data_IF_187559056782
#
_entry.id   IF_187559056782
#
_cell.length_a   1.000
_cell.length_b   1.000
_cell.length_c   1.000
_cell.angle_alpha   90.00
_cell.angle_beta   90.00
_cell.angle_gamma   90.00
#
_symmetry.space_group_name_H-M   'P 1'
#
loop_
_entity.id
_entity.type
_entity.pdbx_description
1 polymer ?
#
# COMPACT_ATOMS: atom_id res chain seq x y z
N UNK A 1 17.60 -8.26 11.04
CA UNK A 1 16.06 -8.13 11.43
C UNK A 1 15.70 -6.89 10.78
N UNK A 2 15.89 -5.33 10.90
CA UNK A 2 15.49 -4.20 10.36
C UNK A 2 15.51 -4.14 8.74
N UNK A 3 16.46 -4.65 8.03
CA UNK A 3 16.44 -4.86 6.33
C UNK A 3 15.11 -5.49 6.39
N UNK A 4 15.24 -7.06 6.56
CA UNK A 4 14.15 -8.09 6.11
C UNK A 4 12.92 -7.45 6.29
N UNK A 5 12.30 -6.70 7.15
CA UNK A 5 11.35 -6.21 7.77
C UNK A 5 11.02 -5.36 6.60
N UNK A 6 12.13 -4.08 6.28
CA UNK A 6 12.03 -3.56 4.93
C UNK A 6 11.95 -4.04 3.87
N UNK A 7 12.44 -5.32 3.70
CA UNK A 7 11.82 -5.75 2.36
C UNK A 7 10.18 -6.44 2.59
N UNK A 8 10.55 -6.68 3.17
CA UNK A 8 8.60 -7.19 3.82
C UNK A 8 7.70 -6.29 3.55
N UNK A 9 7.90 -5.40 3.78
CA UNK A 9 7.40 -3.95 4.10
C UNK A 9 6.73 -3.38 2.60
N UNK A 10 8.38 -3.35 1.38
CA UNK A 10 8.25 -2.34 1.03
C UNK A 10 7.25 -3.72 -0.60
N UNK A 11 7.18 -4.76 -0.15
CA UNK A 11 6.37 -5.82 -0.42
C UNK A 11 5.34 -5.92 -0.66
N UNK A 12 4.77 -5.71 0.38
CA UNK A 12 3.52 -5.66 1.25
C UNK A 12 2.88 -4.51 0.36
N UNK A 13 3.58 -3.29 0.28
CA UNK A 13 3.09 -1.88 -0.34
C UNK A 13 3.00 -2.72 -1.96
N UNK A 14 3.81 -2.97 -2.26
CA UNK A 14 3.76 -3.57 -4.02
C UNK A 14 2.63 -3.94 -3.99
N UNK A 15 2.45 -5.59 -3.12
CA UNK A 15 1.20 -6.26 -3.16
C UNK A 15 -0.26 -5.72 -3.31
N UNK A 16 0.05 -4.19 -2.39
CA UNK A 16 -1.54 -3.81 -1.95
C UNK A 16 -1.87 -3.01 -2.95
N UNK A 17 -0.41 -2.36 -4.28
CA UNK A 17 -0.86 -1.69 -5.27
C UNK A 17 -1.54 -2.34 -6.57
N UNK A 18 -1.16 -3.84 -6.53
CA UNK A 18 -1.20 -5.35 -7.45
C UNK A 18 -2.60 -5.42 -7.52
N UNK A 19 -3.57 -5.25 -7.10
CA UNK A 19 -5.18 -5.51 -7.62
C UNK A 19 -5.51 -3.63 -8.46
N UNK A 20 -4.96 -3.07 -8.02
CA UNK A 20 -5.27 -1.84 -9.18
C UNK A 20 -4.60 -2.16 -10.39
N UNK A 21 -3.13 -2.41 -10.30
CA UNK A 21 -2.37 -2.57 -11.80
C UNK A 21 -2.88 -3.57 -12.78
N UNK A 22 -2.91 -5.16 -11.72
CA UNK A 22 -3.87 -5.88 -12.89
C UNK A 22 -4.85 -5.51 -12.89
N UNK A 23 -5.96 -4.59 -12.73
CA UNK A 23 -6.94 -4.23 -13.45
C UNK A 23 -6.77 -3.14 -14.50
N UNK A 24 -6.20 -2.35 -14.46
CA UNK A 24 -5.37 -1.90 -15.48
C UNK A 24 -4.60 -2.27 -16.38
N UNK A 25 -3.74 -3.56 -16.05
CA UNK A 25 -3.19 -4.05 -17.28
C UNK A 25 -3.98 -5.03 -18.01
N UNK A 26 -4.77 -5.65 -17.57
CA UNK A 26 -6.09 -6.11 -18.50
C UNK A 26 -6.88 -5.43 -19.02
N UNK A 27 -7.62 -4.03 -18.45
CA UNK A 27 -8.06 -3.25 -19.30
C UNK A 27 -7.03 -2.51 -20.32
N UNK A 28 -6.06 -2.26 -20.48
CA UNK A 28 -4.75 -1.20 -21.71
C UNK A 28 -4.33 -2.52 -22.85
N UNK A 29 -4.29 -3.67 -22.33
CA UNK A 29 -3.72 -4.94 -22.81
C UNK A 29 -4.66 -5.65 -23.28
N UNK A 30 -5.54 -6.12 -22.63
CA UNK A 30 -6.35 -7.67 -22.68
C UNK A 30 -7.81 -6.99 -23.22
N UNK A 31 -8.30 -5.93 -22.94
CA UNK A 31 -9.23 -5.27 -22.86
C UNK A 31 -10.47 -5.88 -22.60
N UNK A 32 -9.93 -5.94 -21.52
CA UNK A 32 -10.31 -6.82 -20.02
C UNK A 32 -11.39 -8.64 -20.12
N UNK A 33 -10.06 -9.06 -21.21
CA UNK A 33 -10.85 -10.69 -22.02
C UNK A 33 -10.13 -11.40 -21.43
N UNK A 34 -9.33 -11.14 -20.51
CA UNK A 34 -8.63 -12.36 -19.68
C UNK A 34 -8.93 -12.64 -18.40
N UNK A 35 -9.61 -13.29 -18.02
CA UNK A 35 -10.41 -14.47 -16.65
C UNK A 35 -9.49 -14.29 -15.81
N UNK A 36 -8.02 -14.84 -16.01
CA UNK A 36 -6.99 -15.02 -14.83
C UNK A 36 -7.02 -14.07 -13.91
N UNK A 37 -6.58 -13.01 -15.27
CA UNK A 37 -6.14 -11.61 -14.24
C UNK A 37 -7.48 -11.09 -13.40
N UNK A 38 -8.73 -10.91 -13.74
CA UNK A 38 -9.58 -10.82 -13.02
C UNK A 38 -9.87 -11.55 -11.58
N UNK A 39 -9.39 -12.83 -11.94
CA UNK A 39 -9.61 -13.97 -10.78
C UNK A 39 -8.35 -13.23 -9.75
N UNK A 40 -7.16 -13.25 -10.12
CA UNK A 40 -6.21 -12.95 -9.76
C UNK A 40 -6.15 -11.41 -8.82
N UNK A 41 -7.11 -10.47 -9.48
CA UNK A 41 -7.05 -9.46 -9.13
C UNK A 41 -8.21 -9.19 -7.91
N UNK A 42 -9.25 -10.36 -8.18
CA UNK A 42 -10.27 -10.13 -7.47
C UNK A 42 -9.85 -10.93 -5.73
N UNK A 43 -9.00 -11.91 -5.98
CA UNK A 43 -8.10 -12.39 -4.55
C UNK A 43 -7.89 -11.27 -3.80
N UNK A 44 -6.58 -10.80 -4.69
CA UNK A 44 -5.80 -9.72 -3.96
C UNK A 44 -6.35 -8.80 -3.47
N UNK A 45 -7.73 -8.59 -4.29
CA UNK A 45 -8.51 -7.70 -3.44
C UNK A 45 -9.28 -7.81 -2.34
N UNK A 46 -9.72 -8.94 -2.18
CA UNK A 46 -10.40 -9.82 -0.88
C UNK A 46 -9.27 -9.91 0.29
N UNK A 47 -8.13 -9.87 -0.04
CA UNK A 47 -7.26 -9.71 1.01
C UNK A 47 -6.28 -8.49 1.47
N UNK A 48 -6.61 -7.56 0.71
CA UNK A 48 -5.93 -6.41 0.44
C UNK A 48 -6.09 -5.45 1.63
N UNK A 49 -7.08 -5.33 2.56
CA UNK A 49 -7.29 -5.44 4.07
C UNK A 49 -6.53 -5.78 5.06
N UNK A 50 -6.33 -7.13 4.96
CA UNK A 50 -5.70 -7.75 5.96
C UNK A 50 -4.16 -7.20 5.29
N UNK A 51 -3.78 -7.10 4.48
CA UNK A 51 -2.60 -6.52 3.92
C UNK A 51 -1.85 -5.32 4.28
N UNK A 52 -3.05 -4.54 4.46
CA UNK A 52 -2.53 -3.37 4.74
C UNK A 52 -2.84 -3.09 6.33
N UNK A 53 -3.70 -4.06 7.40
CA UNK A 53 -3.16 -3.89 8.94
C UNK A 53 -1.89 -4.69 9.00
N UNK A 54 -1.12 -5.54 8.33
CA UNK A 54 0.06 -6.30 8.76
C UNK A 54 1.02 -5.41 8.06
N UNK A 55 0.87 -4.27 7.05
CA UNK A 55 2.12 -3.48 6.49
C UNK A 55 1.64 -2.53 7.76
N UNK A 56 0.78 -2.09 8.14
CA UNK A 56 0.64 -1.09 9.25
C UNK A 56 1.34 -0.99 10.66
N UNK A 57 1.07 -2.62 11.09
CA UNK A 57 2.10 -2.92 12.09
C UNK A 57 3.39 -3.30 12.29
N UNK A 58 3.75 -3.83 10.87
CA UNK A 58 5.35 -4.12 10.21
C UNK A 58 6.29 -3.09 10.11
N UNK A 59 5.08 -2.20 9.64
CA UNK A 59 6.19 -0.74 9.11
C UNK A 59 6.66 -0.02 10.44
N UNK A 60 5.52 0.50 11.02
CA UNK A 60 5.48 0.84 12.36
C UNK A 60 6.71 0.12 13.52
N UNK A 61 6.38 -1.12 13.51
CA UNK A 61 7.75 -1.61 14.27
C UNK A 61 9.27 -1.57 13.67
N UNK A 62 9.17 -1.74 11.98
CA UNK A 62 10.57 -1.43 11.59
C UNK A 62 10.85 -0.02 11.69
N UNK A 63 10.32 1.00 11.50
CA UNK A 63 10.51 2.50 12.25
C UNK A 63 11.29 2.38 13.34
N UNK A 64 10.38 1.93 14.54
CA UNK A 64 11.18 1.75 15.87
C UNK A 64 12.62 1.29 15.68
N UNK A 65 12.01 0.00 15.50
CA UNK A 65 13.33 -0.49 15.66
C UNK A 65 14.60 -0.19 14.78
N UNK A 66 14.30 0.78 13.33
CA UNK A 66 15.70 1.26 12.98
C UNK A 66 16.16 2.55 13.58
N UNK A 67 15.16 3.44 14.50
CA UNK A 67 15.70 4.48 15.04
C UNK A 67 16.00 4.30 16.43
N UNK A 68 15.41 3.39 16.90
CA UNK A 68 15.34 3.38 18.33
C UNK A 68 14.78 3.69 19.35
N UNK A 69 14.09 4.88 18.72
CA UNK A 69 12.75 5.99 19.29
C UNK A 69 11.67 6.38 18.27
N UNK A 70 10.88 7.02 18.16
CA UNK A 70 9.66 7.54 17.40
C UNK A 70 10.35 9.16 17.53
N UNK A 71 10.70 9.35 16.21
CA UNK A 71 11.17 10.46 15.58
C UNK A 71 10.59 10.71 14.06
N UNK A 72 10.66 12.11 13.94
CA UNK A 72 10.37 12.22 12.54
C UNK A 72 11.00 12.18 11.25
N UNK A 73 11.29 11.04 10.45
CA UNK A 73 11.94 10.73 9.57
C UNK A 73 10.93 10.18 8.46
N UNK A 74 11.38 9.90 7.18
CA UNK A 74 10.66 9.35 5.95
C UNK A 74 9.99 8.64 5.92
N UNK A 75 10.41 7.44 6.84
CA UNK A 75 9.65 6.01 6.83
C UNK A 75 8.55 5.78 7.55
N UNK A 76 8.54 7.21 8.58
CA UNK A 76 7.32 7.20 9.55
C UNK A 76 6.29 8.08 9.04
N UNK A 77 6.58 9.10 8.21
CA UNK A 77 6.02 9.72 7.40
C UNK A 77 5.60 8.91 6.45
N UNK A 78 6.17 8.13 5.56
CA UNK A 78 5.38 6.97 5.10
C UNK A 78 4.12 6.20 5.71
N UNK A 79 4.54 5.71 6.80
CA UNK A 79 3.73 5.10 7.48
C UNK A 79 2.17 5.76 7.97
N UNK A 80 2.22 7.06 7.98
CA UNK A 80 1.58 7.82 8.40
C UNK A 80 0.73 8.10 7.12
N UNK A 81 1.25 8.35 6.08
CA UNK A 81 0.51 8.15 4.70
C UNK A 81 -0.26 6.76 4.84
N UNK A 82 0.16 5.90 4.72
CA UNK A 82 -0.59 4.54 4.59
C UNK A 82 -1.49 4.17 5.54
N UNK A 83 -1.59 4.75 6.82
CA UNK A 83 -2.26 4.96 8.05
C UNK A 83 -3.88 5.75 7.31
N UNK A 84 -3.60 7.06 6.94
CA UNK A 84 -4.42 7.73 6.50
C UNK A 84 -5.06 6.71 5.57
N UNK A 85 -4.85 6.36 4.46
CA UNK A 85 -5.07 5.28 3.60
C UNK A 85 -5.99 4.75 3.66
N UNK A 86 -5.09 3.49 5.08
CA UNK A 86 -6.53 2.54 5.55
C UNK A 86 -7.75 3.03 5.98
N UNK A 87 -7.55 4.36 6.93
CA UNK A 87 -8.75 4.83 7.43
C UNK A 87 -9.54 5.24 6.47
N UNK A 88 -9.00 5.76 5.41
CA UNK A 88 -9.69 6.69 4.12
C UNK A 88 -10.77 5.26 3.50
N UNK A 89 -9.64 4.18 3.49
CA UNK A 89 -10.10 3.14 2.75
C UNK A 89 -11.36 2.42 3.52
N UNK A 90 -11.26 2.16 4.74
CA UNK A 90 -12.19 1.69 5.82
C UNK A 90 -13.86 2.56 5.77
N UNK A 91 -13.69 3.99 5.56
CA UNK A 91 -14.50 4.53 5.74
C UNK A 91 -15.44 4.81 4.23
N UNK A 92 -14.25 4.50 3.42
CA UNK A 92 -15.16 4.20 2.22
C UNK A 92 -16.09 3.24 1.73
N UNK A 93 -15.87 1.91 3.01
CA UNK A 93 -16.69 0.92 3.03
C UNK A 93 -17.71 0.86 3.62
N UNK A 94 -18.01 2.19 4.45
CA UNK A 94 -19.45 2.30 4.82
C UNK A 94 -19.80 3.45 4.36
N UNK A 95 -19.30 4.65 3.13
CA UNK A 95 -19.82 5.81 2.91
C UNK A 95 -20.24 5.64 1.27
N UNK A 96 -19.55 4.46 0.94
CA UNK A 96 -19.62 4.13 -0.43
C UNK A 96 -19.52 5.77 -1.41
N UNK A 97 -18.93 6.67 -1.38
CA UNK A 97 -19.01 8.03 -1.93
C UNK A 97 -17.65 7.80 -2.63
N UNK A 98 -17.75 8.33 -3.98
CA UNK A 98 -16.88 8.15 -5.26
C UNK A 98 -15.86 8.77 -5.40
N UNK A 99 -16.27 9.66 -4.62
CA UNK A 99 -14.24 10.53 -4.37
C UNK A 99 -13.42 10.19 -3.35
N UNK A 100 -14.01 9.42 -2.58
CA UNK A 100 -13.12 9.10 -1.51
C UNK A 100 -11.96 8.18 -1.93
N UNK A 101 -12.87 7.31 -2.82
CA UNK A 101 -11.43 6.01 -3.50
C UNK A 101 -10.84 6.49 -4.67
N UNK A 102 -11.55 8.03 -5.37
CA UNK A 102 -10.33 9.03 -5.88
C UNK A 102 -9.46 9.16 -4.96
N UNK A 103 -9.12 9.68 -3.79
CA UNK A 103 -8.33 10.22 -2.48
C UNK A 103 -7.54 9.11 -2.17
N UNK A 104 -8.57 7.80 -1.86
CA UNK A 104 -7.40 6.16 -1.92
C UNK A 104 -6.63 6.23 -2.54
N UNK A 105 -6.75 6.33 -3.70
CA UNK A 105 -6.05 5.86 -5.04
C UNK A 105 -4.87 6.87 -4.90
N UNK A 106 -5.22 8.01 -4.88
CA UNK A 106 -4.14 9.24 -5.17
C UNK A 106 -3.01 9.10 -3.52
N UNK A 107 -3.81 8.87 -2.47
CA UNK A 107 -2.64 8.31 -0.87
C UNK A 107 -1.83 7.01 -1.31
N UNK A 108 -2.39 5.88 -2.83
CA UNK A 108 -1.33 4.77 -2.69
C UNK A 108 -0.72 5.10 -3.10
N UNK A 109 -0.51 5.76 -4.65
CA UNK A 109 0.38 6.27 -5.39
C UNK A 109 1.42 7.40 -4.61
N UNK A 110 1.12 8.50 -3.64
CA UNK A 110 1.87 9.01 -3.17
C UNK A 110 2.70 8.17 -2.24
N UNK A 111 2.03 7.33 -1.57
CA UNK A 111 2.68 6.13 -0.87
C UNK A 111 3.81 5.29 -1.70
N UNK A 112 3.86 5.05 -2.96
CA UNK A 112 4.60 4.97 -3.50
C UNK A 112 5.51 5.64 -3.73
N UNK A 113 5.53 7.02 -4.57
CA UNK A 113 6.92 7.59 -4.37
C UNK A 113 7.59 8.05 -3.35
N UNK A 114 6.92 8.32 -1.69
CA UNK A 114 7.26 8.36 -0.65
C UNK A 114 7.88 6.58 -0.65
N UNK A 115 7.90 5.92 -0.76
CA UNK A 115 8.72 4.50 -0.74
C UNK A 115 9.90 4.60 -1.41
N UNK A 116 10.04 5.21 -2.55
CA UNK A 116 11.16 5.13 -3.79
C UNK A 116 11.69 6.68 -2.85
N UNK A 117 11.55 7.36 -2.26
CA UNK A 117 11.98 8.71 -2.07
C UNK A 117 12.82 8.09 -0.54
N UNK A 118 12.58 7.44 0.61
CA UNK A 118 12.83 6.87 1.88
C UNK A 118 13.38 5.59 1.49
N UNK A 119 13.53 4.70 0.01
CA UNK A 119 15.01 3.84 -0.23
C UNK A 119 15.70 4.71 -0.80
N UNK A 120 15.80 5.85 -1.26
CA UNK A 120 17.25 6.63 -1.91
C UNK A 120 17.82 7.28 -0.87
N UNK A 121 17.15 7.58 0.41
CA UNK A 121 17.64 8.16 1.25
C UNK A 121 18.08 7.24 2.33
N UNK A 122 17.81 6.14 2.38
CA UNK A 122 18.67 5.36 3.58
C UNK A 122 19.69 4.16 2.95
N UNK A 123 19.89 4.10 1.72
CA UNK A 123 20.59 3.65 0.42
C UNK A 123 21.60 4.57 0.13
#
# INVERSE_FOLDING_TARGET
MVTILGLINASLLILLLSPFLLRRINKLIFHNKNKALKKIAAILSKMHMYFAYILLATAFTHGYMALGTIRLHSGYFLWLLVLIQVVVGNMFRKMKKPYMMKVHRALGISSLVLLIFHLLQVN
#
